data_IF_788527932062
#
_entry.id   IF_788527932062
#
_cell.length_a   1.000
_cell.length_b   1.000
_cell.length_c   1.000
_cell.angle_alpha   90.00
_cell.angle_beta   90.00
_cell.angle_gamma   90.00
#
_symmetry.space_group_name_H-M   'P 1'
#
loop_
_entity.id
_entity.type
_entity.pdbx_description
1 polymer ?
#
# COMPACT_ATOMS: atom_id res chain seq x y z
N UNK A 1 15.89 18.45 3.87
CA UNK A 1 14.93 17.31 3.44
C UNK A 1 14.97 16.97 4.62
N UNK A 2 13.61 16.09 5.22
CA UNK A 2 13.47 15.42 6.66
C UNK A 2 13.74 13.44 6.34
N UNK A 3 14.66 13.43 6.92
CA UNK A 3 15.17 11.77 6.63
C UNK A 3 13.88 10.75 6.12
N UNK A 4 12.84 10.80 6.79
CA UNK A 4 11.48 10.70 6.47
C UNK A 4 11.46 10.37 4.89
N UNK A 5 11.19 11.58 4.09
CA UNK A 5 10.80 11.78 2.85
C UNK A 5 12.20 11.11 2.23
N UNK A 6 13.09 10.95 2.16
CA UNK A 6 14.39 10.29 1.59
C UNK A 6 13.76 9.02 1.33
N UNK A 7 13.44 8.54 2.98
CA UNK A 7 13.44 7.49 3.08
C UNK A 7 11.85 6.72 2.03
N UNK A 8 11.48 7.19 2.61
CA UNK A 8 9.69 7.39 1.58
C UNK A 8 10.15 7.14 -0.12
N UNK A 9 10.94 8.10 -0.41
CA UNK A 9 11.24 8.42 -2.05
C UNK A 9 12.30 6.97 -2.40
N UNK A 10 13.22 6.49 -1.37
CA UNK A 10 13.74 5.67 -2.14
C UNK A 10 13.06 4.22 -1.98
N UNK A 11 12.35 4.10 -0.17
CA UNK A 11 10.91 3.20 -0.76
C UNK A 11 10.31 2.64 -2.09
N UNK A 12 9.67 3.82 -2.40
CA UNK A 12 8.74 4.24 -3.60
C UNK A 12 10.15 3.65 -5.40
N UNK A 13 11.19 4.64 -5.37
CA UNK A 13 11.81 4.03 -6.52
C UNK A 13 12.24 2.49 -6.50
N UNK A 14 12.64 2.15 -5.47
CA UNK A 14 12.96 0.46 -5.11
C UNK A 14 11.54 -0.20 -5.77
N UNK A 15 10.16 0.28 -4.55
CA UNK A 15 8.94 -0.74 -5.41
C UNK A 15 8.72 -0.19 -7.13
N UNK A 16 9.25 0.64 -7.72
CA UNK A 16 8.97 0.82 -8.76
C UNK A 16 9.73 -0.01 -9.94
N UNK A 17 10.88 -0.04 -9.18
CA UNK A 17 12.17 -0.71 -10.12
C UNK A 17 11.56 -2.38 -9.86
N UNK A 18 10.86 -2.54 -8.82
CA UNK A 18 10.60 -4.30 -8.50
C UNK A 18 9.03 -4.34 -9.74
N UNK A 19 8.08 -3.33 -9.30
CA UNK A 19 7.24 -3.62 -10.56
C UNK A 19 7.80 -3.83 -12.28
N UNK A 20 8.48 -2.45 -12.15
CA UNK A 20 8.84 -2.55 -13.77
C UNK A 20 9.74 -4.33 -13.97
N UNK A 21 10.33 -4.80 -13.42
CA UNK A 21 11.10 -6.25 -13.37
C UNK A 21 9.85 -7.00 -13.39
N UNK A 22 9.08 -7.00 -12.39
CA UNK A 22 7.60 -7.89 -12.53
C UNK A 22 7.26 -8.31 -13.75
N UNK A 23 7.33 -7.17 -14.86
CA UNK A 23 5.94 -6.19 -15.68
C UNK A 23 7.08 -7.39 -16.68
N UNK A 24 8.56 -6.86 -16.89
CA UNK A 24 9.77 -7.59 -17.64
C UNK A 24 9.82 -8.73 -17.69
N UNK A 25 9.69 -9.66 -16.69
CA UNK A 25 9.27 -11.25 -17.00
C UNK A 25 8.20 -11.76 -17.23
N UNK A 26 6.87 -11.24 -16.54
CA UNK A 26 5.78 -11.41 -17.66
C UNK A 26 5.93 -11.63 -18.73
N UNK A 27 6.56 -10.30 -19.72
CA UNK A 27 6.21 -10.04 -20.90
C UNK A 27 7.24 -11.11 -22.18
N UNK A 28 8.78 -11.08 -21.19
CA UNK A 28 9.46 -12.38 -21.57
C UNK A 28 9.34 -13.81 -21.56
N UNK A 29 8.05 -13.77 -20.52
CA UNK A 29 8.09 -15.71 -20.64
C UNK A 29 7.00 -15.56 -21.68
N UNK A 30 6.27 -14.98 -22.14
CA UNK A 30 4.43 -15.00 -22.58
C UNK A 30 4.78 -16.24 -23.65
N UNK A 31 5.50 -16.82 -23.91
CA UNK A 31 5.04 -17.82 -25.06
C UNK A 31 5.73 -19.24 -24.67
N UNK A 32 5.97 -19.72 -23.31
CA UNK A 32 6.65 -20.63 -22.64
C UNK A 32 5.57 -21.43 -21.60
N UNK A 33 5.34 -21.98 -22.19
CA UNK A 33 3.68 -23.20 -21.43
C UNK A 33 4.88 -23.84 -19.93
N UNK A 34 4.08 -23.62 -18.52
CA UNK A 34 5.11 -24.36 -17.68
C UNK A 34 2.96 -25.42 -17.01
N UNK A 35 4.27 -26.64 -16.85
CA UNK A 35 3.39 -27.49 -15.85
C UNK A 35 3.10 -26.64 -14.55
N UNK A 36 1.50 -26.01 -13.90
CA UNK A 36 1.03 -25.17 -13.09
C UNK A 36 0.45 -26.24 -12.01
N UNK A 37 1.10 -26.74 -10.88
CA UNK A 37 0.50 -27.52 -9.77
C UNK A 37 0.24 -26.27 -8.80
N UNK A 38 -1.27 -25.66 -8.69
CA UNK A 38 -2.09 -25.23 -7.68
C UNK A 38 -2.05 -26.72 -6.74
N UNK A 39 -1.64 -26.22 -5.62
CA UNK A 39 -2.02 -26.94 -4.08
C UNK A 39 -2.76 -28.41 -4.40
N UNK A 40 -3.62 -28.17 -4.90
CA UNK A 40 -5.12 -29.16 -5.16
C UNK A 40 -5.77 -29.78 -6.70
N UNK A 41 -4.67 -28.97 -7.70
CA UNK A 41 -4.90 -28.86 -8.91
C UNK A 41 -3.69 -28.83 -10.02
N UNK A 42 -4.01 -29.54 -10.73
CA UNK A 42 -2.92 -29.60 -11.99
C UNK A 42 -3.09 -29.25 -13.27
N UNK A 43 -2.48 -28.35 -13.98
CA UNK A 43 -2.85 -27.54 -15.23
C UNK A 43 -1.32 -27.99 -16.29
N UNK A 44 -1.65 -28.53 -17.28
CA UNK A 44 -0.57 -29.49 -17.83
C UNK A 44 -0.01 -28.64 -18.58
N UNK A 45 -0.75 -27.50 -19.68
CA UNK A 45 -0.46 -26.63 -20.20
C UNK A 45 -0.75 -25.05 -19.96
N UNK A 46 -0.28 -24.81 -18.20
CA UNK A 46 -0.98 -23.31 -18.29
C UNK A 46 0.33 -22.27 -19.21
N UNK A 47 -0.07 -21.48 -19.18
CA UNK A 47 0.92 -20.20 -20.34
C UNK A 47 1.65 -19.59 -19.18
N UNK A 48 2.69 -19.01 -19.42
CA UNK A 48 3.37 -18.81 -18.31
C UNK A 48 3.36 -17.18 -17.92
N UNK A 49 3.08 -16.73 -19.38
CA UNK A 49 1.91 -15.55 -19.20
C UNK A 49 1.01 -15.14 -17.88
N UNK A 50 0.03 -15.91 -18.21
CA UNK A 50 -0.55 -15.98 -17.27
C UNK A 50 -0.56 -16.06 -15.86
N UNK A 51 0.51 -17.45 -15.37
CA UNK A 51 0.64 -17.67 -14.28
C UNK A 51 1.39 -16.54 -13.79
N UNK A 52 2.46 -15.95 -14.52
CA UNK A 52 2.97 -14.24 -14.00
C UNK A 52 1.61 -13.11 -13.77
N UNK A 53 0.72 -13.14 -14.38
CA UNK A 53 -0.04 -12.15 -14.51
C UNK A 53 -1.37 -12.21 -13.00
N UNK A 54 -1.10 -13.77 -13.09
CA UNK A 54 -2.51 -13.63 -11.69
C UNK A 54 -1.48 -13.66 -10.32
N UNK A 55 0.12 -14.22 -10.14
CA UNK A 55 0.71 -13.87 -9.07
C UNK A 55 1.20 -12.47 -8.81
N UNK A 56 1.38 -11.38 -10.03
CA UNK A 56 1.64 -10.39 -9.98
C UNK A 56 0.37 -9.61 -9.57
N UNK A 57 -0.88 -10.14 -10.00
CA UNK A 57 -2.61 -8.99 -9.46
C UNK A 57 -2.52 -9.67 -7.90
N UNK A 58 -2.18 -10.66 -7.89
CA UNK A 58 -2.13 -10.97 -6.01
C UNK A 58 -1.01 -10.13 -5.48
N UNK A 59 0.28 -9.77 -5.94
CA UNK A 59 1.32 -9.49 -5.16
C UNK A 59 0.66 -8.00 -5.19
N UNK A 60 0.64 -7.66 -6.26
CA UNK A 60 -0.15 -6.17 -6.19
C UNK A 60 -0.77 -5.51 -5.00
N UNK A 61 -1.99 -6.57 -5.00
CA UNK A 61 -3.21 -6.20 -4.47
C UNK A 61 -2.82 -5.98 -2.71
N UNK A 62 -1.78 -7.40 -2.59
CA UNK A 62 -1.17 -7.38 -1.39
C UNK A 62 -0.25 -6.27 -1.12
N UNK A 63 0.20 -5.97 -1.90
CA UNK A 63 1.30 -4.62 -1.90
C UNK A 63 0.55 -3.19 -1.25
N UNK A 64 -0.50 -3.36 -1.94
CA UNK A 64 -1.39 -1.85 -1.84
C UNK A 64 -2.25 -2.28 -0.52
N UNK A 65 -2.24 -3.24 0.05
CA UNK A 65 -3.07 -3.26 1.62
C UNK A 65 -1.87 -3.02 2.42
N UNK A 66 -0.66 -3.68 2.09
CA UNK A 66 0.79 -3.45 3.18
C UNK A 66 1.06 -1.83 3.32
N UNK A 67 1.09 -1.69 2.02
CA UNK A 67 1.43 -0.01 1.63
C UNK A 67 0.13 0.58 2.58
N UNK A 68 -1.21 0.76 2.60
CA UNK A 68 -1.87 1.59 3.14
C UNK A 68 -1.74 1.42 4.88
N UNK A 69 -1.72 0.21 5.11
CA UNK A 69 -1.33 0.24 6.77
C UNK A 69 -0.17 0.60 7.14
N UNK A 70 1.24 0.55 6.30
CA UNK A 70 2.26 0.92 6.46
C UNK A 70 2.97 2.38 6.75
N UNK A 71 2.06 3.01 5.38
CA UNK A 71 1.67 5.00 5.42
C UNK A 71 0.63 5.53 6.44
N UNK A 72 0.16 4.31 7.07
CA UNK A 72 -0.50 5.27 8.32
C UNK A 72 -1.27 6.22 7.75
N UNK A 73 -2.27 6.17 6.48
CA UNK A 73 -2.76 6.91 5.77
C UNK A 73 -4.46 7.41 6.88
N UNK A 74 -4.68 5.92 7.29
CA UNK A 74 -5.88 5.57 7.59
C UNK A 74 -5.58 6.20 8.99
N UNK A 75 -4.98 6.25 10.19
CA UNK A 75 -4.86 7.05 11.24
C UNK A 75 -4.46 8.67 11.25
N UNK A 76 -3.52 8.63 10.26
CA UNK A 76 -3.65 9.91 10.00
C UNK A 76 -4.74 10.79 10.00
N UNK A 77 -6.06 10.36 9.27
CA UNK A 77 -6.87 11.13 8.75
C UNK A 77 -8.12 11.27 10.18
N UNK A 78 -7.29 10.09 11.13
CA UNK A 78 -8.84 9.68 12.32
C UNK A 78 -8.05 10.60 13.18
N UNK A 79 -6.60 10.92 13.34
CA UNK A 79 -5.94 11.87 14.21
C UNK A 79 -6.43 13.61 13.91
N UNK A 80 -6.16 13.70 12.74
CA UNK A 80 -6.37 14.94 12.37
C UNK A 80 -8.40 15.15 12.79
N UNK A 81 -8.87 14.52 13.00
CA UNK A 81 -10.34 14.57 13.75
C UNK A 81 -10.47 14.52 14.99
N UNK A 82 -9.49 13.65 15.92
CA UNK A 82 -9.71 13.70 16.78
C UNK A 82 -9.06 15.45 17.79
N UNK A 83 -8.00 15.78 16.98
CA UNK A 83 -7.15 17.03 17.42
C UNK A 83 -8.16 18.31 17.07
N UNK A 84 -9.11 17.92 15.86
CA UNK A 84 -10.27 19.22 16.01
C UNK A 84 -11.09 19.46 17.17
N UNK A 85 -11.63 17.81 17.63
CA UNK A 85 -12.70 17.82 18.36
C UNK A 85 -12.21 18.25 19.63
N UNK A 86 -10.90 18.70 20.24
CA UNK A 86 -9.94 18.83 21.26
C UNK A 86 -10.15 20.04 21.22
N UNK A 87 -9.64 21.00 19.80
CA UNK A 87 -9.57 22.44 20.10
C UNK A 87 -10.71 23.11 19.87
N UNK A 88 -12.01 22.06 19.47
CA UNK A 88 -13.72 22.97 20.21
C UNK A 88 -13.74 22.63 21.35
N UNK A 89 -13.39 21.80 22.03
CA UNK A 89 -13.53 21.59 23.38
C UNK A 89 -13.03 22.42 24.40
N UNK A 90 -11.58 23.06 24.01
CA UNK A 90 -11.09 23.90 24.70
C UNK A 90 -11.69 25.44 24.31
N UNK A 91 -11.79 25.50 22.89
CA UNK A 91 -12.39 26.75 22.79
C UNK A 91 -13.72 27.11 23.40
N UNK A 92 -14.65 25.95 24.01
CA UNK A 92 -15.69 25.81 24.70
C UNK A 92 -15.35 26.33 25.99
N UNK A 93 -14.28 25.38 26.63
CA UNK A 93 -14.21 25.67 27.86
C UNK A 93 -13.53 27.25 28.05
N UNK A 94 -12.96 28.15 27.33
CA UNK A 94 -12.54 29.33 27.17
C UNK A 94 -13.98 30.00 27.44
N UNK A 95 -15.08 29.92 26.67
CA UNK A 95 -16.07 30.81 26.74
C UNK A 95 -17.29 30.31 27.62
N UNK A 96 -16.91 29.43 28.48
CA UNK A 96 -17.58 28.86 29.74
C UNK A 96 -17.09 29.58 30.87
N UNK A 97 -15.68 29.84 30.30
CA UNK A 97 -15.02 31.64 32.17
C UNK A 97 -15.23 32.85 31.28
N UNK A 98 -17.05 33.06 31.94
CA UNK A 98 -17.43 34.43 32.16
C UNK A 98 -16.53 34.95 33.33
N UNK A 99 -15.36 35.90 33.23
CA UNK A 99 -14.87 36.79 33.94
C UNK A 99 -14.18 35.70 35.53
N UNK A 100 -13.20 36.06 35.69
CA UNK A 100 -12.54 36.27 36.87
C UNK A 100 -11.79 37.51 36.72
N UNK A 101 -12.31 38.15 37.53
CA UNK A 101 -12.49 39.72 38.04
C UNK A 101 -10.50 39.89 37.56
#
# INVERSE_FOLDING_TARGET
MTLQSVRKIFLSLVSLVFFMAGLWIVVVNHGRTASLNLFFYEFPEAGIGLITLLSFACGALTGIVVALVAFRVLPLHFQVRRTRRELESLRKQQTRTPGNV
#
